data_IF_910147779510
#
_entry.id   IF_910147779510
#
_cell.length_a   1.000
_cell.length_b   1.000
_cell.length_c   1.000
_cell.angle_alpha   90.00
_cell.angle_beta   90.00
_cell.angle_gamma   90.00
#
_symmetry.space_group_name_H-M   'P 1'
#
loop_
_entity.id
_entity.type
_entity.pdbx_description
1 polymer ?
#
# COMPACT_ATOMS: atom_id res chain seq x y z
N UNK A 1 -3.92 -31.63 26.72
CA UNK A 1 -4.72 -30.63 26.10
C UNK A 1 -4.74 -30.86 25.03
N UNK A 2 -5.78 -30.98 24.07
CA UNK A 2 -5.92 -30.90 22.60
C UNK A 2 -5.95 -29.31 21.99
N UNK A 3 -5.14 -28.75 21.28
CA UNK A 3 -5.43 -27.60 21.17
C UNK A 3 -6.06 -27.66 19.25
N UNK A 4 -7.16 -26.98 19.65
CA UNK A 4 -8.25 -26.83 18.38
C UNK A 4 -7.29 -26.34 17.25
N UNK A 5 -7.20 -26.25 16.00
CA UNK A 5 -6.13 -25.91 15.23
C UNK A 5 -7.38 -24.82 14.47
N UNK A 6 -7.39 -23.69 14.59
CA UNK A 6 -7.71 -22.17 14.32
C UNK A 6 -7.59 -22.19 12.95
N UNK A 7 -7.95 -22.70 11.62
CA UNK A 7 -7.51 -21.72 10.31
C UNK A 7 -8.09 -21.13 10.02
N UNK A 8 -7.82 -19.28 9.24
CA UNK A 8 -8.16 -18.84 9.23
C UNK A 8 -8.14 -18.10 7.76
N UNK A 9 -8.93 -17.96 6.49
CA UNK A 9 -8.24 -17.49 5.34
C UNK A 9 -8.38 -16.41 5.06
N UNK A 10 -7.83 -15.01 4.72
CA UNK A 10 -7.74 -14.33 3.81
C UNK A 10 -7.88 -14.01 2.58
N UNK A 11 -8.49 -12.99 1.57
CA UNK A 11 -8.22 -13.45 0.46
C UNK A 11 -7.50 -12.11 -0.03
N UNK A 12 -6.28 -12.28 -0.36
CA UNK A 12 -5.24 -11.37 -0.69
C UNK A 12 -5.20 -11.16 -1.97
N UNK A 13 -5.76 -11.52 -2.93
CA UNK A 13 -6.24 -11.07 -4.18
C UNK A 13 -4.40 -11.14 -5.25
N UNK A 14 -4.49 -10.00 -5.90
CA UNK A 14 -3.19 -10.01 -6.94
C UNK A 14 -2.26 -9.08 -5.94
N UNK A 15 -1.96 -9.10 -4.85
CA UNK A 15 -1.60 -7.89 -4.19
C UNK A 15 -0.12 -8.41 -3.98
N UNK A 16 -0.19 -9.84 -3.45
CA UNK A 16 1.48 -10.62 -3.38
C UNK A 16 2.33 -10.73 -4.93
N UNK A 17 1.12 -10.94 -5.84
CA UNK A 17 2.15 -10.95 -7.24
C UNK A 17 2.37 -9.35 -7.77
N UNK A 18 1.95 -8.36 -7.07
CA UNK A 18 2.58 -7.06 -7.44
C UNK A 18 3.89 -6.66 -6.69
N UNK A 19 3.59 -6.82 -5.59
CA UNK A 19 4.56 -6.97 -4.73
C UNK A 19 5.78 -7.77 -5.24
N UNK A 20 5.51 -8.90 -5.43
CA UNK A 20 6.74 -9.53 -5.95
C UNK A 20 7.05 -9.17 -7.33
N UNK A 21 6.67 -8.89 -8.16
CA UNK A 21 6.83 -8.09 -9.37
C UNK A 21 8.15 -6.55 -9.06
N UNK A 22 7.13 -5.73 -7.87
CA UNK A 22 8.04 -4.67 -7.76
C UNK A 22 9.38 -4.95 -6.60
N UNK A 23 9.87 -6.23 -6.21
CA UNK A 23 10.53 -6.96 -5.75
C UNK A 23 11.74 -6.64 -6.60
N UNK A 24 11.24 -7.73 -7.69
CA UNK A 24 11.88 -8.38 -8.45
C UNK A 24 12.64 -7.46 -9.49
N UNK A 25 12.15 -5.90 -9.91
CA UNK A 25 12.44 -5.23 -10.82
C UNK A 25 12.55 -3.52 -9.89
N UNK A 26 13.40 -4.14 -8.58
CA UNK A 26 13.91 -3.11 -7.85
C UNK A 26 12.98 -1.64 -7.36
N UNK A 27 11.74 -1.88 -7.54
CA UNK A 27 11.13 -0.73 -7.46
C UNK A 27 11.34 0.31 -6.23
N UNK A 28 10.97 -0.42 -5.15
CA UNK A 28 11.87 0.82 -3.66
C UNK A 28 13.39 1.23 -3.65
N UNK A 29 14.31 0.42 -4.38
CA UNK A 29 15.37 1.08 -4.50
C UNK A 29 15.31 2.27 -5.26
N UNK A 30 15.10 1.89 -6.31
CA UNK A 30 14.67 3.05 -7.18
C UNK A 30 14.19 4.72 -6.83
N UNK A 31 13.01 4.20 -6.25
CA UNK A 31 12.46 5.35 -5.64
C UNK A 31 12.77 5.71 -4.44
N UNK A 32 13.75 5.13 -3.30
CA UNK A 32 14.36 5.71 -2.28
C UNK A 32 15.69 6.59 -2.79
N UNK A 33 16.04 6.10 -4.08
CA UNK A 33 17.46 6.57 -4.60
C UNK A 33 16.83 8.53 -4.83
N UNK A 34 15.63 8.48 -5.43
CA UNK A 34 14.99 10.08 -5.82
C UNK A 34 14.41 10.67 -4.85
N UNK A 35 13.82 9.99 -4.03
CA UNK A 35 13.05 10.28 -3.06
C UNK A 35 13.72 11.00 -1.82
N UNK A 36 15.01 10.31 -1.50
CA UNK A 36 15.64 10.31 0.12
C UNK A 36 14.98 10.01 0.99
N UNK A 37 15.61 9.58 2.06
CA UNK A 37 14.78 9.08 3.35
C UNK A 37 14.93 10.72 4.17
N UNK A 38 13.68 10.53 5.02
CA UNK A 38 13.66 11.95 6.04
C UNK A 38 14.19 11.24 7.46
N UNK A 39 14.73 11.79 8.32
CA UNK A 39 15.73 11.42 8.94
C UNK A 39 14.99 11.08 10.37
N UNK A 40 13.42 11.41 10.26
CA UNK A 40 12.39 10.93 11.47
C UNK A 40 11.76 9.68 10.86
N UNK A 41 11.83 9.07 10.03
CA UNK A 41 10.91 7.72 9.39
C UNK A 41 11.77 6.63 10.25
N UNK A 42 10.81 5.77 10.58
CA UNK A 42 10.94 4.45 11.58
C UNK A 42 10.44 3.42 10.76
N UNK A 43 10.61 2.14 10.50
CA UNK A 43 10.24 1.35 9.40
C UNK A 43 10.50 1.21 8.14
N UNK A 44 9.37 0.91 7.48
CA UNK A 44 9.45 1.05 5.81
C UNK A 44 10.48 2.42 5.43
N UNK A 45 11.24 2.11 4.59
CA UNK A 45 11.81 3.28 3.60
C UNK A 45 10.53 3.81 2.46
N UNK A 46 10.64 5.32 2.08
CA UNK A 46 9.72 5.91 1.42
C UNK A 46 9.53 4.92 0.04
N UNK A 47 10.84 4.29 -0.03
CA UNK A 47 10.09 3.34 -1.57
C UNK A 47 9.50 2.20 -1.22
N UNK A 48 10.14 1.61 0.02
CA UNK A 48 9.03 0.25 0.54
C UNK A 48 7.50 0.41 0.37
N UNK A 49 7.55 1.78 0.74
CA UNK A 49 5.93 2.46 1.20
C UNK A 49 5.02 3.44 -0.16
N UNK A 50 5.62 3.73 -1.03
CA UNK A 50 5.32 3.91 -1.90
C UNK A 50 5.50 2.28 -2.99
N UNK A 51 5.65 1.54 -2.84
CA UNK A 51 5.61 0.39 -3.39
C UNK A 51 4.54 -0.49 -2.96
N UNK A 52 4.16 -0.16 -1.79
CA UNK A 52 2.82 -0.97 -1.13
C UNK A 52 1.33 -0.12 -2.00
N UNK A 53 2.01 1.12 -1.25
CA UNK A 53 0.93 2.34 -2.38
C UNK A 53 0.30 2.02 -3.99
N UNK A 54 1.87 2.20 -4.44
CA UNK A 54 1.32 1.54 -6.22
C UNK A 54 0.69 -0.12 -5.99
N UNK A 55 0.89 -1.02 -5.39
CA UNK A 55 0.15 -2.24 -5.60
C UNK A 55 -1.46 -2.65 -5.17
N UNK A 56 -1.34 -1.35 -3.78
CA UNK A 56 -2.76 -0.79 -3.50
C UNK A 56 -3.88 -0.51 -4.60
N UNK A 57 -3.04 0.31 -5.42
CA UNK A 57 -3.56 1.08 -6.29
C UNK A 57 -4.60 0.27 -7.76
N UNK A 58 -2.97 -0.50 -8.48
CA UNK A 58 -3.15 -1.50 -8.58
C UNK A 58 -4.14 -2.44 -8.90
N UNK A 59 -4.11 -3.26 -7.35
CA UNK A 59 -5.16 -3.86 -6.92
C UNK A 59 -6.51 -3.31 -6.98
N UNK A 60 -6.88 -2.20 -5.88
CA UNK A 60 -7.84 -1.64 -6.22
C UNK A 60 -8.42 -1.45 -7.92
N UNK A 61 -7.54 -1.06 -8.85
CA UNK A 61 -8.29 -0.57 -9.85
C UNK A 61 -8.79 1.06 -9.65
N UNK A 62 -8.73 1.67 -8.66
CA UNK A 62 -8.91 2.95 -8.31
C UNK A 62 -7.27 4.09 -7.94
N UNK A 63 -7.41 4.53 -9.00
CA UNK A 63 -6.27 5.94 -8.83
C UNK A 63 -6.47 7.29 -7.97
N UNK A 64 -8.12 7.30 -7.72
CA UNK A 64 -8.29 8.28 -6.70
C UNK A 64 -8.00 7.82 -5.28
N UNK A 65 -7.62 9.62 -4.83
CA UNK A 65 -7.38 8.92 -2.65
C UNK A 65 -8.95 8.55 -2.40
N UNK A 66 -9.76 7.21 -2.25
CA UNK A 66 -10.90 7.29 -2.56
C UNK A 66 -11.35 7.21 -1.13
N UNK A 67 -10.34 7.76 -0.67
CA UNK A 67 -10.94 8.29 1.13
C UNK A 67 -11.30 10.04 1.46
N UNK A 68 -10.28 10.35 0.05
CA UNK A 68 -10.66 11.94 0.29
C UNK A 68 -11.56 12.16 -0.85
N UNK A 69 -11.93 11.45 -1.62
CA UNK A 69 -13.62 11.48 -2.09
C UNK A 69 -15.02 11.74 -1.48
N UNK A 70 -15.16 11.14 -0.38
CA UNK A 70 -15.87 11.42 0.44
C UNK A 70 -15.69 12.69 1.54
N UNK A 71 -14.71 12.79 1.67
CA UNK A 71 -14.22 13.94 2.69
C UNK A 71 -14.01 15.20 1.69
N UNK A 72 -14.09 15.84 0.60
CA UNK A 72 -14.23 16.39 -0.36
C UNK A 72 -15.88 16.86 -0.50
N UNK A 73 -16.74 15.80 -0.63
CA UNK A 73 -18.31 15.95 -0.80
C UNK A 73 -18.52 16.50 0.57
N UNK A 74 -18.13 15.67 1.71
CA UNK A 74 -18.57 16.31 3.09
C UNK A 74 -17.98 17.84 3.24
N UNK A 75 -16.66 18.38 2.78
CA UNK A 75 -16.66 19.66 2.84
C UNK A 75 -17.19 20.80 2.04
N UNK A 76 -17.82 19.58 0.77
CA UNK A 76 -18.45 20.78 -0.35
C UNK A 76 -19.57 21.29 -0.36
N UNK A 77 -20.42 20.41 0.93
CA UNK A 77 -22.15 20.00 1.23
C UNK A 77 -22.06 21.40 1.91
N UNK A 78 -21.32 22.01 2.96
CA UNK A 78 -20.45 22.82 3.98
C UNK A 78 -20.63 24.40 3.51
N UNK A 79 -20.37 24.43 2.39
CA UNK A 79 -20.62 25.79 1.24
C UNK A 79 -21.92 26.37 0.85
#
# INVERSE_FOLDING_TARGET
MNTELKVEHERVDDIPLILALAKAVGVAEILDRHLGNHGLQAGLSNGQLAAVWVAYILSAGDHRKSALEPWIASRRAAL
#
